data_IF_369796649255
#
_entry.id   IF_369796649255
#
_cell.length_a   1.000
_cell.length_b   1.000
_cell.length_c   1.000
_cell.angle_alpha   90.00
_cell.angle_beta   90.00
_cell.angle_gamma   90.00
#
_symmetry.space_group_name_H-M   'P 1'
#
loop_
_entity.id
_entity.type
_entity.pdbx_description
1 polymer ?
#
# COMPACT_ATOMS: atom_id res chain seq x y z
N UNK A 1 37.73 17.33 14.71
CA UNK A 1 37.83 15.98 14.38
C UNK A 1 36.83 16.60 13.21
N UNK A 2 37.16 15.55 11.69
CA UNK A 2 36.06 15.32 10.99
C UNK A 2 34.82 14.86 11.16
N UNK A 3 34.12 15.74 10.68
CA UNK A 3 31.94 14.83 10.95
C UNK A 3 31.81 14.20 9.76
N UNK A 4 31.18 12.62 10.04
CA UNK A 4 30.79 11.98 8.80
C UNK A 4 29.82 11.73 9.46
N UNK A 5 28.58 11.50 8.05
CA UNK A 5 27.08 10.88 8.11
C UNK A 5 27.01 10.11 7.11
N UNK A 6 26.13 9.13 8.52
CA UNK A 6 25.58 8.10 7.69
C UNK A 6 24.20 7.32 8.16
N UNK A 7 23.08 7.48 6.88
CA UNK A 7 21.50 7.63 7.13
C UNK A 7 20.93 5.64 7.38
N UNK A 8 20.27 5.63 8.12
CA UNK A 8 20.15 3.88 8.06
C UNK A 8 18.60 4.05 8.62
N UNK A 9 18.53 2.76 7.26
CA UNK A 9 17.07 2.36 6.83
C UNK A 9 16.86 1.28 7.27
N UNK A 10 17.29 0.62 8.94
CA UNK A 10 16.94 -1.28 9.64
C UNK A 10 16.78 -0.84 10.57
N UNK A 11 15.97 -2.14 10.65
CA UNK A 11 15.44 -2.60 12.24
C UNK A 11 16.10 -3.55 12.74
N UNK A 12 17.28 -3.92 12.74
CA UNK A 12 18.92 -4.98 13.20
C UNK A 12 20.02 -4.31 12.69
N UNK A 13 20.67 -4.28 13.43
CA UNK A 13 22.13 -4.14 12.61
C UNK A 13 22.68 -4.99 12.62
N UNK A 14 23.28 -5.38 11.65
CA UNK A 14 24.10 -6.80 11.00
C UNK A 14 25.37 -6.31 10.46
N UNK A 15 26.28 -7.63 10.02
CA UNK A 15 27.33 -7.59 9.90
C UNK A 15 27.97 -6.20 8.62
N UNK A 16 27.37 -5.63 7.01
CA UNK A 16 26.97 -5.17 7.04
C UNK A 16 26.84 -3.67 7.45
N UNK A 17 25.96 -3.28 7.84
CA UNK A 17 25.86 -2.51 8.77
C UNK A 17 27.20 -1.72 9.79
N UNK A 18 27.43 -2.56 10.24
CA UNK A 18 28.69 -2.61 11.06
C UNK A 18 29.75 -2.17 10.39
N UNK A 19 30.25 -2.77 9.26
CA UNK A 19 31.68 -2.29 8.19
C UNK A 19 31.20 -1.22 8.28
N UNK A 20 29.73 -0.50 7.41
CA UNK A 20 29.85 0.65 7.06
C UNK A 20 30.22 1.43 8.20
N UNK A 21 29.73 1.44 9.42
CA UNK A 21 29.69 2.17 10.41
C UNK A 21 31.29 1.97 10.72
N UNK A 22 32.14 1.24 10.46
CA UNK A 22 33.75 1.21 10.97
C UNK A 22 34.75 1.65 9.49
N UNK A 23 33.80 1.81 8.91
CA UNK A 23 34.75 2.73 7.75
C UNK A 23 34.10 4.29 7.86
N UNK A 24 33.21 4.55 8.41
CA UNK A 24 32.94 5.68 8.89
C UNK A 24 33.50 6.47 9.38
N UNK A 25 34.27 5.99 11.13
CA UNK A 25 34.68 5.84 12.05
C UNK A 25 36.23 5.98 11.27
N UNK A 26 36.64 5.95 10.49
CA UNK A 26 37.68 5.87 9.65
C UNK A 26 38.10 7.18 9.20
N UNK A 27 36.84 8.12 9.28
CA UNK A 27 37.17 9.21 8.60
C UNK A 27 36.88 10.39 9.78
N UNK A 28 36.21 9.79 10.51
CA UNK A 28 35.54 11.45 11.72
C UNK A 28 34.91 10.77 12.51
N UNK A 29 33.93 11.34 13.02
CA UNK A 29 33.15 11.26 14.05
C UNK A 29 31.90 11.16 13.82
N UNK A 30 31.34 9.97 14.02
CA UNK A 30 30.09 9.54 13.14
C UNK A 30 29.07 9.60 13.67
N UNK A 31 28.32 10.64 12.99
CA UNK A 31 26.63 11.21 12.92
C UNK A 31 26.08 9.87 12.01
N UNK A 32 24.63 9.31 13.18
CA UNK A 32 24.03 8.10 12.52
C UNK A 32 22.84 8.81 12.15
N UNK A 33 22.40 8.58 11.23
CA UNK A 33 20.72 9.07 10.65
C UNK A 33 19.91 8.37 10.81
N UNK A 34 18.27 8.21 11.37
CA UNK A 34 18.01 6.91 11.54
C UNK A 34 16.79 7.72 10.44
N UNK A 35 16.28 7.00 9.67
CA UNK A 35 15.15 7.54 8.58
C UNK A 35 13.64 7.12 9.45
N UNK A 36 13.01 8.73 9.44
CA UNK A 36 11.50 8.08 10.13
C UNK A 36 10.78 7.36 9.67
N UNK A 37 9.78 6.61 10.27
CA UNK A 37 8.81 5.96 9.79
C UNK A 37 7.95 6.14 8.61
N UNK A 38 7.48 7.31 7.92
CA UNK A 38 6.99 7.60 6.82
C UNK A 38 7.83 7.68 5.92
N UNK A 39 8.97 7.70 5.83
CA UNK A 39 9.74 7.63 4.52
C UNK A 39 10.55 6.25 4.75
N UNK A 40 10.34 5.75 5.57
CA UNK A 40 10.68 4.11 5.53
C UNK A 40 10.27 3.20 4.70
N UNK A 41 8.66 3.56 4.85
CA UNK A 41 7.50 2.92 4.24
C UNK A 41 7.35 3.48 2.70
N UNK A 42 7.69 4.75 2.47
CA UNK A 42 7.56 5.19 1.29
C UNK A 42 8.95 4.76 0.62
N UNK A 43 10.25 4.01 0.90
CA UNK A 43 10.99 4.02 0.15
C UNK A 43 11.54 2.62 0.33
N UNK A 44 11.59 1.90 1.23
CA UNK A 44 11.67 0.97 1.53
C UNK A 44 11.50 -0.37 2.08
N UNK A 45 10.82 -0.19 3.09
CA UNK A 45 10.40 -1.04 4.35
C UNK A 45 9.51 -0.69 4.86
N UNK A 46 8.75 -1.47 5.66
CA UNK A 46 7.85 -1.01 6.82
C UNK A 46 8.66 -1.58 7.99
N UNK A 47 8.62 -0.22 8.84
CA UNK A 47 9.03 -0.51 10.34
C UNK A 47 8.54 -1.62 11.41
N UNK A 48 9.55 -2.79 11.69
CA UNK A 48 8.44 -3.76 12.67
C UNK A 48 9.18 -3.21 14.15
N UNK A 49 9.61 -2.28 14.40
CA UNK A 49 10.50 -2.27 15.43
C UNK A 49 10.00 -0.39 16.13
N UNK A 50 10.16 0.04 16.79
CA UNK A 50 9.34 1.96 17.09
C UNK A 50 11.23 2.50 16.42
N UNK A 51 11.00 3.79 15.94
CA UNK A 51 11.73 4.54 16.27
C UNK A 51 12.74 4.70 17.14
N UNK A 52 12.69 4.60 18.35
CA UNK A 52 13.02 4.79 19.53
C UNK A 52 13.92 3.76 19.66
N UNK A 53 13.41 2.48 19.32
CA UNK A 53 14.24 1.26 19.20
C UNK A 53 15.53 1.47 18.29
N UNK A 54 15.17 1.74 17.14
CA UNK A 54 16.15 1.77 16.12
C UNK A 54 17.04 3.22 16.12
N UNK A 55 16.66 3.92 17.20
CA UNK A 55 17.78 5.14 17.87
C UNK A 55 18.66 4.23 19.02
N UNK A 56 18.30 3.69 20.13
CA UNK A 56 18.72 2.67 20.97
C UNK A 56 19.59 1.50 20.21
N UNK A 57 19.23 1.05 19.33
CA UNK A 57 20.46 0.21 18.51
C UNK A 57 21.80 0.95 18.06
N UNK A 58 21.68 1.90 17.39
CA UNK A 58 22.84 2.99 17.08
C UNK A 58 23.26 3.30 18.16
N UNK A 59 22.88 4.01 18.73
CA UNK A 59 23.35 4.36 20.46
C UNK A 59 24.39 3.49 21.11
N UNK A 60 23.89 2.08 20.54
CA UNK A 60 24.46 1.32 21.59
C UNK A 60 26.01 0.88 20.56
N UNK A 61 26.02 1.30 19.05
CA UNK A 61 27.43 0.81 19.05
C UNK A 61 28.40 1.54 18.99
N UNK A 62 29.69 1.41 19.61
CA UNK A 62 31.11 2.37 20.51
C UNK A 62 31.47 3.42 19.24
N UNK A 63 31.33 3.45 17.87
CA UNK A 63 31.73 3.74 17.04
C UNK A 63 31.16 4.93 16.31
N UNK A 64 29.87 5.01 16.84
CA UNK A 64 28.72 6.38 16.53
C UNK A 64 28.61 7.11 17.82
N UNK A 65 29.03 8.72 17.32
CA UNK A 65 29.32 9.57 18.16
C UNK A 65 27.71 10.17 18.78
N UNK A 66 27.24 10.31 17.88
CA UNK A 66 25.72 11.22 17.88
C UNK A 66 24.69 10.23 16.69
N UNK A 67 23.28 10.24 17.07
CA UNK A 67 22.26 9.97 16.57
C UNK A 67 21.64 10.92 16.24
N UNK A 68 20.70 10.82 14.83
CA UNK A 68 19.90 12.34 14.90
C UNK A 68 18.62 11.36 13.88
N UNK A 69 17.50 12.16 13.54
CA UNK A 69 15.87 11.62 13.07
C UNK A 69 16.47 11.89 11.66
N UNK A 70 16.51 11.66 10.60
CA UNK A 70 16.18 12.08 9.34
C UNK A 70 15.00 12.00 9.21
N UNK A 71 14.03 13.43 8.71
CA UNK A 71 12.70 13.44 8.42
C UNK A 71 12.47 13.60 7.02
N UNK A 72 13.43 13.21 5.93
CA UNK A 72 12.99 13.18 4.76
C UNK A 72 14.02 11.92 3.94
N UNK A 73 13.47 11.03 2.79
CA UNK A 73 14.59 10.29 2.62
C UNK A 73 15.57 11.19 1.71
N UNK A 74 15.22 12.31 1.13
CA UNK A 74 16.47 13.40 0.43
C UNK A 74 17.40 14.16 1.47
N UNK A 75 18.38 14.28 1.50
CA UNK A 75 19.22 15.06 1.98
C UNK A 75 19.34 16.09 2.40
N UNK A 76 18.53 17.29 1.56
CA UNK A 76 18.05 18.24 1.67
C UNK A 76 18.40 19.21 3.08
N UNK A 77 17.50 18.90 3.96
CA UNK A 77 17.22 19.32 5.02
C UNK A 77 18.74 18.93 5.93
N UNK A 78 18.86 17.79 6.10
CA UNK A 78 20.08 17.04 6.89
C UNK A 78 20.87 17.49 7.10
N UNK A 79 21.25 17.81 5.70
CA UNK A 79 22.99 18.27 5.20
C UNK A 79 23.04 19.78 5.00
N UNK A 80 22.04 20.28 5.16
CA UNK A 80 21.86 22.01 5.51
C UNK A 80 21.96 22.08 7.29
N UNK A 81 21.30 21.34 7.88
CA UNK A 81 21.78 21.19 9.06
C UNK A 81 22.61 20.66 9.61
N UNK A 82 23.68 19.60 9.13
CA UNK A 82 24.80 18.86 9.92
C UNK A 82 26.08 19.83 9.57
N UNK A 83 25.87 19.93 7.75
CA UNK A 83 27.37 19.75 6.84
C UNK A 83 28.54 19.25 7.27
N UNK A 84 28.24 18.09 7.42
CA UNK A 84 29.42 17.08 7.70
C UNK A 84 30.44 17.07 6.59
N UNK A 85 31.54 16.94 6.96
CA UNK A 85 32.91 16.94 5.57
C UNK A 85 32.83 15.72 4.85
N UNK A 86 32.32 14.32 5.97
CA UNK A 86 31.93 13.39 4.57
C UNK A 86 30.20 12.58 4.58
N UNK A 87 29.59 12.34 3.81
CA UNK A 87 28.40 11.47 3.96
C UNK A 87 28.96 10.27 3.09
N UNK A 88 28.79 9.28 4.16
CA UNK A 88 28.97 7.71 3.49
C UNK A 88 27.87 6.47 3.22
N UNK A 89 27.66 6.21 2.28
CA UNK A 89 26.11 4.85 1.93
C UNK A 89 27.75 3.79 1.15
N UNK A 90 26.63 2.87 1.06
CA UNK A 90 26.68 1.27 0.23
C UNK A 90 26.97 2.16 -1.50
N UNK A 91 27.86 1.40 -2.23
CA UNK A 91 27.85 1.61 -3.99
C UNK A 91 26.32 1.05 -4.64
N UNK A 92 25.42 0.56 -3.84
CA UNK A 92 24.49 -0.02 -4.37
C UNK A 92 23.46 1.10 -5.07
N UNK A 93 23.89 2.03 -4.05
CA UNK A 93 22.93 3.28 -4.39
C UNK A 93 23.28 4.04 -6.33
N UNK A 94 24.33 3.33 -6.86
CA UNK A 94 24.74 3.53 -8.43
C UNK A 94 23.44 3.43 -9.40
N UNK A 95 22.96 2.72 -9.16
CA UNK A 95 21.35 2.38 -10.39
C UNK A 95 20.11 2.52 -9.33
N UNK A 96 19.35 1.79 -10.37
CA UNK A 96 18.03 2.09 -9.93
C UNK A 96 17.35 3.11 -9.11
N UNK A 97 16.04 3.77 -8.46
CA UNK A 97 15.44 4.45 -8.13
C UNK A 97 16.27 5.11 -6.86
N UNK A 98 16.94 4.74 -6.44
CA UNK A 98 18.35 5.14 -5.15
C UNK A 98 19.35 5.92 -6.29
N UNK A 99 19.27 5.97 -7.32
CA UNK A 99 20.37 6.69 -7.54
C UNK A 99 19.82 8.29 -7.97
N UNK A 100 18.90 8.68 -7.48
CA UNK A 100 17.89 9.66 -7.21
C UNK A 100 18.86 10.20 -5.72
N UNK A 101 18.76 9.64 -4.87
CA UNK A 101 19.19 10.04 -3.56
C UNK A 101 20.46 10.16 -3.35
N UNK A 102 21.14 9.42 -4.59
CA UNK A 102 22.71 9.76 -4.21
C UNK A 102 23.36 10.55 -5.20
N UNK A 103 22.31 11.11 -6.39
CA UNK A 103 22.51 12.29 -6.81
C UNK A 103 22.20 13.88 -6.02
N UNK A 104 21.10 13.66 -5.36
CA UNK A 104 20.85 14.61 -4.30
C UNK A 104 21.93 14.80 -2.85
N UNK A 105 22.56 13.34 -2.42
CA UNK A 105 23.54 13.55 -1.66
C UNK A 105 24.38 14.63 -1.90
N UNK A 106 25.17 13.97 -3.39
CA UNK A 106 26.37 14.76 -4.37
C UNK A 106 26.21 16.26 -4.52
N UNK A 107 25.35 16.72 -4.85
CA UNK A 107 24.54 18.37 -5.08
C UNK A 107 24.63 18.95 -3.62
N UNK A 108 24.49 18.39 -2.72
CA UNK A 108 23.86 19.13 -1.61
C UNK A 108 25.34 19.40 -0.99
N UNK A 109 26.62 18.00 -0.76
CA UNK A 109 28.12 18.52 -0.19
C UNK A 109 28.54 19.13 -1.22
N UNK A 110 28.40 19.91 -2.33
CA UNK A 110 29.25 20.22 -3.35
C UNK A 110 28.47 21.48 -2.48
N UNK A 111 27.61 21.94 -2.61
CA UNK A 111 27.50 23.31 -1.48
C UNK A 111 28.31 23.93 -0.52
N UNK A 112 29.10 23.36 -0.08
CA UNK A 112 29.47 23.56 1.07
C UNK A 112 31.28 22.90 1.06
N UNK A 113 31.52 21.91 0.27
CA UNK A 113 32.58 21.31 0.01
C UNK A 113 32.87 19.80 0.61
N UNK A 114 31.64 18.96 1.10
CA UNK A 114 31.68 18.07 1.63
C UNK A 114 32.18 17.23 0.44
N UNK A 115 32.55 15.59 0.88
CA UNK A 115 32.60 14.47 0.36
C UNK A 115 31.59 13.26 0.35
N UNK A 116 31.47 12.66 -0.58
CA UNK A 116 30.77 11.29 -0.69
C UNK A 116 31.71 10.16 -0.78
N UNK A 117 31.30 8.98 -0.07
CA UNK A 117 32.19 8.33 0.37
C UNK A 117 31.20 6.76 0.07
N UNK A 118 31.45 5.73 -1.04
CA UNK A 118 31.02 4.91 -1.51
C UNK A 118 31.43 3.55 -0.96
N UNK A 119 31.46 2.87 -0.13
CA UNK A 119 31.52 1.42 0.59
C UNK A 119 31.21 0.26 -0.35
N UNK A 120 31.68 -0.72 -0.75
CA UNK A 120 31.05 -1.61 -1.21
C UNK A 120 30.41 -2.53 -0.74
N UNK A 121 29.04 -2.54 -1.13
CA UNK A 121 28.02 -3.31 -0.04
C UNK A 121 28.79 -4.55 0.29
N UNK A 122 28.17 -5.10 1.16
CA UNK A 122 28.51 -6.47 2.13
C UNK A 122 27.38 -7.40 1.24
N UNK A 123 27.62 -8.02 0.81
CA UNK A 123 27.02 -9.23 -0.07
C UNK A 123 27.14 -10.73 0.82
N UNK A 124 26.86 -10.93 1.43
CA UNK A 124 27.13 -12.64 2.08
C UNK A 124 25.13 -13.39 2.50
N UNK A 125 25.83 -14.59 2.45
CA UNK A 125 24.23 -15.14 2.50
C UNK A 125 23.80 -15.33 3.74
N UNK A 126 24.48 -14.97 4.99
CA UNK A 126 23.95 -14.52 6.63
C UNK A 126 23.39 -13.27 6.54
N UNK A 127 23.36 -12.14 5.52
CA UNK A 127 22.91 -11.16 5.55
C UNK A 127 21.76 -10.82 4.76
N UNK A 128 21.69 -11.63 3.60
CA UNK A 128 20.67 -12.20 3.00
C UNK A 128 19.73 -12.86 3.68
N UNK A 129 19.91 -14.07 4.77
CA UNK A 129 19.04 -14.74 5.22
C UNK A 129 17.90 -13.69 6.50
N UNK A 130 19.12 -12.70 6.86
CA UNK A 130 18.89 -12.22 8.18
C UNK A 130 17.41 -11.23 6.87
N UNK A 131 17.71 -10.64 6.47
CA UNK A 131 16.95 -9.48 5.67
C UNK A 131 15.37 -10.17 4.69
N UNK A 132 15.87 -11.97 4.12
CA UNK A 132 15.02 -12.24 4.20
C UNK A 132 14.07 -13.11 5.32
N UNK A 133 14.70 -13.12 6.71
CA UNK A 133 13.36 -13.45 7.54
C UNK A 133 12.86 -11.96 8.13
N UNK A 134 13.56 -10.84 7.67
CA UNK A 134 12.42 -9.27 8.59
C UNK A 134 11.62 -9.64 7.54
N UNK A 135 11.52 -9.97 6.17
CA UNK A 135 10.66 -9.88 4.94
C UNK A 135 9.38 -10.76 5.04
N UNK A 136 10.11 -12.17 5.43
CA UNK A 136 8.90 -13.22 5.94
C UNK A 136 8.07 -12.99 7.37
N UNK A 137 8.59 -12.81 8.15
CA UNK A 137 7.64 -11.51 9.07
C UNK A 137 6.96 -10.93 9.03
N UNK A 138 7.00 -10.11 7.92
CA UNK A 138 6.12 -8.91 7.56
C UNK A 138 4.84 -9.69 6.78
N UNK A 139 5.51 -11.26 5.56
CA UNK A 139 4.10 -11.40 5.42
C UNK A 139 3.55 -12.62 6.38
N UNK A 140 3.78 -12.65 7.51
CA UNK A 140 3.15 -13.70 8.51
C UNK A 140 1.45 -13.41 8.79
N UNK A 141 0.51 -13.73 8.94
CA UNK A 141 -0.57 -13.57 9.10
C UNK A 141 -0.79 -12.39 10.69
N UNK A 142 0.11 -12.54 11.43
CA UNK A 142 -0.34 -11.82 12.70
C UNK A 142 0.48 -10.62 12.93
N UNK A 143 1.65 -10.07 11.30
CA UNK A 143 2.02 -9.04 11.22
C UNK A 143 1.41 -8.29 10.14
N UNK A 144 0.81 -9.04 9.08
CA UNK A 144 0.26 -8.13 7.99
C UNK A 144 -1.24 -7.66 8.47
N UNK A 145 -1.48 -8.36 9.16
CA UNK A 145 -3.06 -8.14 9.14
C UNK A 145 -3.70 -6.89 9.90
N UNK A 146 -2.66 -6.52 11.08
CA UNK A 146 -2.64 -5.25 11.70
C UNK A 146 -1.24 -4.17 10.73
N UNK A 147 -1.12 -4.33 9.88
CA UNK A 147 -0.23 -3.62 8.77
C UNK A 147 -0.96 -2.21 8.64
N UNK A 148 -2.05 -2.25 7.51
CA UNK A 148 -3.24 -1.36 7.57
C UNK A 148 -2.97 -0.22 8.87
N UNK A 149 -3.34 -0.38 10.29
CA UNK A 149 -3.89 0.26 10.80
C UNK A 149 -2.98 1.16 10.71
N UNK A 150 -2.01 0.34 10.96
CA UNK A 150 -0.70 1.11 11.61
C UNK A 150 -0.23 2.31 10.60
N UNK A 151 -0.33 1.56 8.62
CA UNK A 151 -0.22 2.96 7.85
C UNK A 151 -0.85 4.14 8.28
N UNK A 152 -2.74 3.77 8.41
CA UNK A 152 -3.06 5.27 8.40
C UNK A 152 -2.62 6.14 9.49
N UNK A 153 -1.64 5.81 10.69
CA UNK A 153 -0.87 6.82 11.07
C UNK A 153 0.90 7.29 10.79
N UNK A 154 0.67 6.39 9.62
CA UNK A 154 1.99 7.09 9.49
C UNK A 154 2.09 7.81 7.76
N UNK A 155 1.41 7.41 7.05
CA UNK A 155 1.55 7.92 5.77
C UNK A 155 0.17 9.03 5.46
N UNK A 156 0.12 10.24 5.20
CA UNK A 156 -0.85 10.85 4.88
C UNK A 156 -2.03 10.46 4.14
N UNK A 157 -1.87 9.18 2.88
CA UNK A 157 -3.17 8.62 2.34
C UNK A 157 -2.16 7.31 2.08
N UNK A 158 -3.24 6.22 2.43
CA UNK A 158 -2.92 4.51 1.70
C UNK A 158 -3.20 4.71 0.15
N UNK A 159 -2.03 4.52 -0.36
CA UNK A 159 -2.60 4.21 -1.33
C UNK A 159 -2.27 2.39 -2.03
N UNK A 160 -3.63 2.19 -2.59
CA UNK A 160 -4.15 0.48 -2.77
C UNK A 160 -4.08 0.78 -3.99
N UNK A 161 -3.99 -0.41 -4.79
CA UNK A 161 -3.84 -0.90 -5.92
C UNK A 161 -4.74 -2.38 -6.45
N UNK A 162 -5.50 -2.37 -7.26
CA UNK A 162 -6.00 -4.06 -7.19
C UNK A 162 -5.14 -4.58 -7.62
N UNK A 163 -5.92 -5.82 -7.45
CA UNK A 163 -5.09 -7.42 -7.38
C UNK A 163 -5.94 -8.19 -7.67
N UNK A 164 -5.75 -9.36 -8.82
CA UNK A 164 -6.88 -10.39 -9.15
C UNK A 164 -6.02 -11.74 -9.51
N UNK A 165 -4.29 -11.56 -9.33
CA UNK A 165 -3.57 -12.80 -8.92
C UNK A 165 -1.90 -12.43 -8.13
N UNK A 166 -1.49 -13.23 -8.33
CA UNK A 166 -0.15 -13.44 -7.98
C UNK A 166 0.75 -12.49 -8.56
N UNK A 167 0.80 -12.51 -9.85
CA UNK A 167 1.28 -11.70 -10.99
C UNK A 167 0.70 -10.12 -10.96
N UNK A 168 -0.23 -9.85 -10.57
CA UNK A 168 -0.49 -8.57 -10.26
C UNK A 168 -0.43 -7.91 -8.32
N UNK A 169 -0.47 -9.08 -8.07
CA UNK A 169 0.10 -8.88 -6.76
C UNK A 169 2.14 -8.59 -6.66
N UNK A 170 2.77 -8.90 -6.96
CA UNK A 170 4.02 -8.30 -7.63
C UNK A 170 4.46 -7.41 -8.14
N UNK A 171 3.11 -6.73 -8.83
CA UNK A 171 3.50 -5.74 -9.51
C UNK A 171 3.21 -4.84 -7.95
N UNK A 172 1.94 -4.81 -7.44
CA UNK A 172 1.83 -4.07 -6.18
C UNK A 172 2.84 -3.98 -5.45
N UNK A 173 3.34 -5.12 -4.82
CA UNK A 173 4.69 -5.20 -4.08
C UNK A 173 5.68 -4.61 -4.92
N UNK A 174 6.44 -4.63 -5.80
CA UNK A 174 7.43 -4.28 -6.56
C UNK A 174 7.74 -3.10 -6.93
N UNK A 175 6.11 -2.27 -7.63
CA UNK A 175 6.24 -1.16 -8.47
C UNK A 175 6.88 -0.06 -7.24
N UNK A 176 8.21 0.99 -7.52
CA UNK A 176 9.00 1.92 -6.95
C UNK A 176 8.89 2.57 -8.07
N UNK A 177 8.84 4.17 -8.18
CA UNK A 177 8.85 5.23 -8.85
C UNK A 177 9.74 6.21 -8.19
N UNK A 178 10.66 7.21 -8.89
CA UNK A 178 10.83 8.46 -8.36
C UNK A 178 9.76 9.60 -9.05
N UNK A 179 9.48 10.81 -7.99
CA UNK A 179 9.28 11.47 -8.47
C UNK A 179 9.41 13.34 -7.44
N UNK A 180 9.67 14.09 -8.31
CA UNK A 180 10.34 15.31 -7.37
C UNK A 180 11.13 15.02 -6.52
N UNK A 181 12.21 14.22 -6.81
CA UNK A 181 13.04 13.78 -5.85
C UNK A 181 13.10 13.07 -4.50
N UNK A 182 11.83 12.19 -4.67
CA UNK A 182 11.17 10.86 -3.68
C UNK A 182 11.60 9.85 -4.69
N UNK A 183 11.04 8.60 -2.98
CA UNK A 183 10.34 7.60 -3.91
C UNK A 183 9.17 7.45 -3.47
N UNK A 184 8.22 6.60 -4.42
CA UNK A 184 6.94 6.17 -4.36
C UNK A 184 6.42 4.80 -4.70
N UNK A 185 5.85 4.48 -4.09
CA UNK A 185 5.53 2.96 -4.05
C UNK A 185 3.79 2.66 -4.27
N UNK A 186 3.01 1.67 -3.85
CA UNK A 186 1.79 1.13 -3.28
C UNK A 186 1.74 0.57 -2.21
N UNK A 187 0.97 0.86 -1.09
CA UNK A 187 0.93 0.47 0.44
C UNK A 187 0.25 -0.40 0.42
N UNK A 188 -0.98 -0.91 -0.05
CA UNK A 188 -1.62 -1.95 -0.06
C UNK A 188 -2.32 -2.16 -1.22
N UNK A 189 -2.98 -3.37 -0.95
CA UNK A 189 -3.42 -4.41 -2.16
C UNK A 189 -4.83 -4.39 -2.52
N UNK A 190 -5.71 -3.95 -3.14
CA UNK A 190 -6.96 -4.41 -3.14
C UNK A 190 -7.86 -5.49 -3.94
N UNK A 191 -8.14 -6.56 -3.91
CA UNK A 191 -8.79 -7.44 -4.08
C UNK A 191 -10.27 -7.24 -4.29
N UNK A 192 -10.22 -7.15 -5.80
CA UNK A 192 -11.55 -6.66 -6.45
C UNK A 192 -12.53 -7.46 -6.77
N UNK A 193 -13.82 -7.36 -6.26
CA UNK A 193 -14.54 -8.27 -6.95
C UNK A 193 -15.03 -7.97 -8.41
N UNK A 194 -14.85 -7.22 -9.12
CA UNK A 194 -15.06 -6.69 -10.41
C UNK A 194 -13.94 -7.69 -10.84
N UNK A 195 -12.74 -7.31 -10.44
CA UNK A 195 -11.52 -8.02 -11.48
C UNK A 195 -11.29 -9.55 -11.13
N UNK A 196 -11.48 -10.07 -9.76
CA UNK A 196 -11.60 -11.29 -9.96
C UNK A 196 -12.99 -12.23 -10.30
N UNK A 197 -13.81 -11.77 -10.57
CA UNK A 197 -14.82 -11.80 -11.28
C UNK A 197 -14.56 -12.28 -13.04
N UNK A 198 -13.96 -10.83 -13.48
CA UNK A 198 -13.45 -10.80 -15.04
C UNK A 198 -12.50 -11.32 -15.47
N UNK A 199 -11.37 -11.64 -14.24
CA UNK A 199 -10.46 -12.96 -14.62
C UNK A 199 -10.74 -14.27 -14.45
N UNK A 200 -11.73 -14.56 -14.22
CA UNK A 200 -12.60 -16.18 -14.47
C UNK A 200 -13.43 -15.86 -15.53
N UNK A 201 -13.97 -14.54 -16.74
CA UNK A 201 -14.78 -14.95 -17.64
C UNK A 201 -15.95 -14.44 -16.94
N UNK A 202 -16.01 -13.99 -15.61
CA UNK A 202 -17.52 -13.93 -15.06
C UNK A 202 -18.26 -12.72 -14.74
N UNK A 203 -19.48 -12.24 -14.47
CA UNK A 203 -19.99 -11.34 -14.43
C UNK A 203 -19.71 -10.88 -12.63
N UNK A 204 -19.67 -9.40 -12.11
CA UNK A 204 -19.42 -9.21 -10.82
C UNK A 204 -21.06 -9.14 -10.07
N UNK A 205 -21.57 -10.11 -10.27
CA UNK A 205 -23.03 -10.68 -9.21
C UNK A 205 -22.85 -11.65 -8.41
N UNK A 206 -22.11 -11.75 -7.34
CA UNK A 206 -21.46 -12.34 -6.27
C UNK A 206 -21.49 -13.86 -6.63
N UNK A 207 -21.61 -13.98 -8.16
CA UNK A 207 -21.41 -15.06 -8.63
C UNK A 207 -20.22 -15.93 -8.34
N UNK A 208 -18.86 -15.26 -8.01
CA UNK A 208 -17.82 -16.19 -7.53
C UNK A 208 -17.64 -16.31 -5.53
N UNK A 209 -17.80 -17.60 -5.75
CA UNK A 209 -17.81 -17.97 -4.28
C UNK A 209 -16.84 -17.55 -3.67
N UNK A 210 -17.06 -17.42 -2.31
CA UNK A 210 -15.95 -16.85 -1.53
C UNK A 210 -14.66 -18.19 -1.18
N UNK A 211 -14.88 -19.67 -1.41
CA UNK A 211 -13.77 -20.03 -1.68
C UNK A 211 -13.11 -20.02 -2.81
N UNK A 212 -13.43 -19.46 -4.02
CA UNK A 212 -13.01 -19.11 -4.76
C UNK A 212 -12.23 -17.76 -4.88
N UNK A 213 -12.41 -17.02 -4.20
CA UNK A 213 -11.55 -15.43 -3.79
C UNK A 213 -10.72 -16.05 -2.94
N UNK A 214 -10.97 -16.67 -1.70
CA UNK A 214 -9.88 -17.36 -0.63
C UNK A 214 -8.62 -17.75 -1.73
N UNK A 215 -8.93 -18.80 -2.62
CA UNK A 215 -7.89 -18.88 -3.61
C UNK A 215 -6.91 -18.01 -4.42
N UNK A 216 -7.50 -17.27 -4.74
CA UNK A 216 -7.16 -15.49 -5.34
C UNK A 216 -6.07 -14.91 -4.24
N UNK A 217 -6.73 -14.77 -3.27
CA UNK A 217 -6.32 -14.60 -1.71
C UNK A 217 -5.09 -15.00 -1.56
N UNK A 218 -4.76 -16.13 -1.42
CA UNK A 218 -3.82 -17.43 -0.89
C UNK A 218 -2.60 -17.56 -2.23
N UNK A 219 -3.26 -17.18 -3.80
CA UNK A 219 -2.25 -16.97 -4.56
C UNK A 219 -1.37 -15.23 -4.44
N UNK A 220 -1.82 -14.41 -3.48
CA UNK A 220 -1.64 -13.61 -3.70
C UNK A 220 -0.53 -13.20 -2.49
N UNK A 221 -1.08 -13.85 -0.90
CA UNK A 221 -0.06 -13.70 -0.02
C UNK A 221 1.06 -14.87 0.15
N UNK A 222 1.20 -15.44 -0.50
CA UNK A 222 2.71 -16.35 -1.30
C UNK A 222 3.49 -15.54 -1.84
N UNK A 223 3.52 -14.33 -2.21
CA UNK A 223 3.95 -13.49 -3.22
C UNK A 223 3.88 -12.21 -2.70
N UNK A 224 3.63 -11.80 -1.88
CA UNK A 224 3.36 -10.49 -1.31
C UNK A 224 3.59 -9.99 0.52
N UNK A 225 4.17 -9.06 0.87
CA UNK A 225 4.04 -8.74 1.84
C UNK A 225 3.01 -7.54 2.30
N UNK A 226 2.63 -6.37 1.55
CA UNK A 226 1.72 -5.32 1.86
C UNK A 226 0.62 -5.93 2.36
N UNK A 227 -0.21 -4.78 3.17
CA UNK A 227 -1.73 -5.38 3.69
C UNK A 227 -2.74 -5.63 2.54
N UNK A 228 -3.69 -6.34 2.61
CA UNK A 228 -4.96 -6.49 1.72
C UNK A 228 -6.10 -6.18 1.88
N UNK A 229 -6.64 -5.55 1.14
CA UNK A 229 -8.36 -4.91 1.47
C UNK A 229 -8.85 -5.80 0.32
N UNK A 230 -9.95 -6.52 0.76
CA UNK A 230 -10.69 -7.41 0.19
C UNK A 230 -12.23 -6.59 -0.11
N UNK A 231 -12.66 -6.19 -1.17
CA UNK A 231 -14.01 -6.39 -1.88
C UNK A 231 -14.85 -7.35 -1.12
N UNK A 232 -15.44 -7.04 -0.12
CA UNK A 232 -16.52 -8.56 0.58
C UNK A 232 -17.68 -8.32 -0.10
N UNK A 233 -18.32 -7.64 -0.95
CA UNK A 233 -19.23 -7.37 -1.73
C UNK A 233 -20.52 -6.84 -0.45
N UNK A 234 -21.51 -7.36 -0.55
CA UNK A 234 -22.70 -7.37 0.85
C UNK A 234 -22.38 -7.73 1.93
N UNK A 235 -21.39 -9.38 1.65
CA UNK A 235 -21.18 -10.19 2.94
C UNK A 235 -21.96 -11.12 2.87
N UNK A 236 -22.72 -11.02 2.32
CA UNK A 236 -24.07 -12.02 2.42
C UNK A 236 -24.71 -11.95 3.37
N UNK A 237 -25.37 -13.51 3.91
CA UNK A 237 -26.16 -13.46 5.22
C UNK A 237 -24.99 -13.62 6.52
N UNK A 238 -25.71 -13.10 7.66
CA UNK A 238 -25.06 -12.66 7.86
C UNK A 238 -24.43 -13.77 9.00
N UNK A 239 -24.99 -14.87 9.44
CA UNK A 239 -25.00 -16.22 9.90
C UNK A 239 -23.73 -16.76 8.98
N UNK A 240 -23.24 -16.51 7.95
CA UNK A 240 -21.90 -16.76 6.93
C UNK A 240 -20.67 -15.64 6.92
N UNK A 241 -21.54 -14.45 7.13
CA UNK A 241 -20.60 -13.35 7.74
C UNK A 241 -19.72 -13.25 8.03
N UNK A 242 -19.87 -13.59 9.78
CA UNK A 242 -19.32 -14.27 10.99
C UNK A 242 -18.44 -15.17 10.59
N UNK A 243 -18.33 -16.42 10.03
CA UNK A 243 -17.49 -17.29 9.92
C UNK A 243 -16.43 -16.77 8.30
N UNK A 244 -17.01 -15.72 7.22
CA UNK A 244 -15.90 -14.94 6.37
C UNK A 244 -14.82 -14.30 7.04
N UNK A 245 -15.43 -13.38 8.16
CA UNK A 245 -14.46 -12.39 8.96
C UNK A 245 -13.67 -13.34 9.54
N UNK A 246 -14.13 -14.31 10.30
CA UNK A 246 -12.69 -15.08 11.00
C UNK A 246 -11.51 -15.88 9.92
N UNK A 247 -12.37 -15.95 8.80
CA UNK A 247 -11.33 -16.83 8.04
C UNK A 247 -10.42 -16.14 7.23
N UNK A 248 -10.83 -15.04 6.90
CA UNK A 248 -10.26 -13.65 6.52
C UNK A 248 -9.37 -13.55 7.11
N UNK A 249 -9.36 -12.80 8.15
CA UNK A 249 -8.83 -12.68 9.67
C UNK A 249 -7.32 -13.17 9.93
N UNK A 250 -7.61 -15.02 10.07
CA UNK A 250 -6.70 -15.92 9.96
C UNK A 250 -5.69 -15.99 9.26
N UNK A 251 -6.18 -15.75 7.99
CA UNK A 251 -5.61 -16.15 6.68
C UNK A 251 -4.16 -14.34 6.62
N UNK A 252 -4.72 -13.48 7.34
CA UNK A 252 -3.99 -12.07 7.32
C UNK A 252 -4.10 -11.25 6.38
N UNK A 253 -5.30 -11.38 5.96
CA UNK A 253 -6.42 -10.01 5.34
C UNK A 253 -6.46 -8.96 6.52
N UNK A 254 -6.28 -7.48 6.21
CA UNK A 254 -6.20 -6.55 6.54
C UNK A 254 -7.41 -5.91 7.21
N UNK A 255 -8.13 -6.01 6.00
CA UNK A 255 -9.39 -5.47 6.11
C UNK A 255 -10.69 -6.09 4.95
N UNK A 256 -11.24 -5.87 5.58
CA UNK A 256 -12.56 -6.16 4.43
C UNK A 256 -13.54 -4.67 4.10
N UNK A 257 -14.06 -4.66 3.09
CA UNK A 257 -14.95 -3.58 2.60
C UNK A 257 -16.44 -4.65 2.19
N UNK A 258 -17.32 -3.94 3.03
CA UNK A 258 -18.88 -4.30 2.97
C UNK A 258 -19.84 -3.20 2.63
N UNK A 259 -20.33 -3.52 1.25
CA UNK A 259 -21.44 -2.40 1.09
C UNK A 259 -23.20 -2.46 1.80
N UNK A 260 -23.82 -1.72 1.61
CA UNK A 260 -25.15 -1.71 2.40
C UNK A 260 -26.20 -1.81 1.00
N UNK A 261 -25.86 -2.36 0.11
CA UNK A 261 -26.79 -2.97 -0.77
C UNK A 261 -27.59 -4.61 -0.23
N UNK A 262 -28.55 -4.76 -1.24
CA UNK A 262 -29.30 -5.62 -0.95
C UNK A 262 -29.95 -6.58 -2.58
N UNK A 263 -30.21 -7.51 -2.78
CA UNK A 263 -30.42 -8.24 -3.98
C UNK A 263 -29.34 -8.97 -4.59
N UNK A 264 -29.48 -8.99 -6.00
CA UNK A 264 -28.37 -9.23 -6.63
C UNK A 264 -27.17 -8.33 -6.89
N UNK A 265 -25.88 -8.61 -6.26
CA UNK A 265 -24.80 -7.32 -6.52
C UNK A 265 -24.94 -6.82 -8.42
N UNK A 266 -25.27 -5.72 -8.57
CA UNK A 266 -24.36 -4.75 -9.48
C UNK A 266 -23.50 -3.96 -9.46
N UNK A 267 -22.51 -4.19 -10.48
CA UNK A 267 -21.41 -3.22 -10.41
C UNK A 267 -22.55 -2.01 -10.33
N UNK A 268 -21.54 -1.10 -9.29
CA UNK A 268 -22.35 0.61 -9.49
C UNK A 268 -21.91 1.61 -10.70
N UNK A 269 -21.28 1.00 -11.26
CA UNK A 269 -20.45 2.05 -12.41
C UNK A 269 -21.68 1.76 -14.08
N UNK A 270 -22.32 0.32 -14.24
CA UNK A 270 -23.86 0.00 -14.78
C UNK A 270 -24.89 1.35 -15.00
N UNK A 271 -24.92 2.02 -13.92
CA UNK A 271 -26.06 2.73 -13.44
C UNK A 271 -27.02 2.40 -12.83
N UNK A 272 -28.56 3.18 -13.04
CA UNK A 272 -29.68 2.61 -12.59
C UNK A 272 -30.81 1.86 -12.93
N UNK A 273 -29.76 1.51 -14.21
CA UNK A 273 -31.00 0.57 -15.35
C UNK A 273 -31.65 -0.71 -14.68
N UNK A 274 -31.41 -1.11 -13.50
CA UNK A 274 -32.06 -2.47 -12.94
C UNK A 274 -32.16 -1.77 -11.89
N UNK A 275 -33.29 -1.68 -11.18
CA UNK A 275 -33.41 -1.46 -9.55
C UNK A 275 -32.81 -2.30 -8.51
N UNK A 276 -31.92 -1.06 -7.93
CA UNK A 276 -30.86 -1.43 -6.98
C UNK A 276 -31.79 -0.93 -5.90
N UNK A 277 -31.58 -2.19 -4.46
CA UNK A 277 -32.04 -1.52 -3.23
C UNK A 277 -30.91 -1.46 -2.19
N UNK A 278 -30.95 -0.30 -1.31
CA UNK A 278 -30.34 -0.35 -0.34
C UNK A 278 -30.98 -0.91 0.94
N UNK A 279 -29.79 -1.66 1.57
CA UNK A 279 -30.27 -2.41 2.92
C UNK A 279 -30.66 -1.28 3.63
N UNK A 280 -31.73 -1.68 5.24
CA UNK A 280 -32.54 -0.71 5.92
C UNK A 280 -30.88 -0.77 6.82
N UNK A 281 -31.30 0.87 7.66
CA UNK A 281 -30.04 1.03 8.32
C UNK A 281 -29.50 -0.37 9.49
N UNK A 282 -30.57 -0.42 10.32
CA UNK A 282 -30.89 -1.52 10.96
C UNK A 282 -30.39 -2.94 10.76
N UNK A 283 -30.40 -3.11 9.96
CA UNK A 283 -30.33 -5.02 9.11
C UNK A 283 -28.28 -4.37 8.79
N UNK A 284 -28.11 -3.49 8.30
CA UNK A 284 -26.94 -3.32 7.96
C UNK A 284 -25.78 -3.20 9.49
N UNK A 285 -26.51 -2.41 10.11
CA UNK A 285 -25.75 -2.06 11.30
C UNK A 285 -25.76 -3.64 12.29
N UNK A 286 -26.62 -4.27 12.42
CA UNK A 286 -26.49 -5.88 12.80
C UNK A 286 -25.73 -6.48 12.16
N UNK A 287 -25.54 -6.33 10.77
CA UNK A 287 -24.60 -7.20 9.85
C UNK A 287 -23.09 -6.67 10.56
N UNK A 288 -22.73 -5.39 10.56
CA UNK A 288 -21.52 -5.01 10.96
C UNK A 288 -20.99 -5.19 12.33
N UNK A 289 -22.30 -4.91 13.62
CA UNK A 289 -21.77 -5.86 15.34
C UNK A 289 -21.69 -7.29 15.07
N UNK A 290 -22.59 -7.82 14.38
CA UNK A 290 -22.14 -9.50 14.42
C UNK A 290 -20.59 -10.12 13.72
N UNK A 291 -20.20 -8.96 12.75
CA UNK A 291 -18.86 -9.35 12.17
C UNK A 291 -17.89 -8.60 13.12
N UNK A 292 -18.04 -7.65 13.58
CA UNK A 292 -17.08 -7.01 14.96
C UNK A 292 -16.90 -8.15 16.03
N UNK A 293 -18.08 -8.60 16.61
CA UNK A 293 -18.34 -9.34 17.20
C UNK A 293 -17.48 -10.68 17.29
N UNK A 294 -17.23 -10.99 15.93
CA UNK A 294 -17.10 -12.20 15.45
C UNK A 294 -15.43 -12.28 15.17
N UNK A 295 -15.02 -11.14 15.22
CA UNK A 295 -13.07 -10.97 15.19
C UNK A 295 -12.53 -11.83 16.09
N UNK A 296 -11.25 -12.11 16.45
CA UNK A 296 -10.25 -12.30 17.28
C UNK A 296 -8.95 -11.50 18.08
N UNK A 297 -9.09 -10.42 17.18
CA UNK A 297 -8.13 -9.32 17.08
C UNK A 297 -8.82 -8.01 17.13
N UNK A 298 -7.81 -6.63 17.52
CA UNK A 298 -8.44 -5.51 17.40
C UNK A 298 -7.65 -4.94 15.97
N UNK A 299 -6.80 -6.10 15.15
CA UNK A 299 -6.18 -5.43 14.08
C UNK A 299 -6.54 -5.30 12.52
N UNK A 300 -7.96 -6.62 12.43
CA UNK A 300 -8.65 -6.90 11.69
C UNK A 300 -9.83 -5.59 11.41
N UNK A 301 -9.35 -4.90 10.44
CA UNK A 301 -10.79 -4.05 9.97
C UNK A 301 -12.00 -4.53 9.25
N UNK A 302 -13.29 -3.91 9.75
CA UNK A 302 -14.31 -4.23 8.87
C UNK A 302 -14.99 -2.55 8.44
N UNK A 303 -14.92 -2.08 6.92
CA UNK A 303 -14.77 -1.08 6.92
C UNK A 303 -16.41 -1.14 5.93
N UNK A 304 -17.41 -0.21 6.51
CA UNK A 304 -18.55 -0.07 5.53
C UNK A 304 -18.48 0.81 4.64
N UNK A 305 -19.32 0.41 3.31
CA UNK A 305 -19.08 1.10 2.23
C UNK A 305 -20.66 1.38 1.60
N UNK A 306 -20.84 2.92 1.55
CA UNK A 306 -22.05 4.00 1.32
C UNK A 306 -22.47 3.78 -0.12
N UNK A 307 -23.34 3.19 -0.30
CA UNK A 307 -23.83 3.59 -1.92
C UNK A 307 -24.96 4.65 -1.97
N UNK A 308 -25.77 5.47 -0.62
CA UNK A 308 -26.55 6.45 -1.00
C UNK A 308 -26.19 7.27 -2.20
N UNK A 309 -25.00 7.91 -2.76
CA UNK A 309 -25.01 8.72 -3.77
C UNK A 309 -24.86 7.78 -5.03
N UNK A 310 -24.33 6.52 -4.91
CA UNK A 310 -24.92 5.80 -6.33
C UNK A 310 -26.31 5.36 -6.61
N UNK A 311 -26.78 5.33 -5.41
CA UNK A 311 -28.08 5.16 -5.93
C UNK A 311 -29.15 6.32 -5.35
N UNK A 312 -28.83 7.54 -5.65
CA UNK A 312 -28.91 9.19 -5.45
C UNK A 312 -30.04 9.30 -4.62
N UNK A 313 -30.27 9.04 -3.25
CA UNK A 313 -30.56 8.83 -1.95
C UNK A 313 -30.10 10.15 -1.61
N UNK A 314 -29.35 10.57 -1.91
CA UNK A 314 -28.84 11.67 -1.38
C UNK A 314 -27.70 12.14 0.04
N UNK A 315 -27.18 13.33 0.21
CA UNK A 315 -26.05 13.51 1.07
C UNK A 315 -26.78 13.44 2.35
N UNK A 316 -27.71 13.89 2.52
CA UNK A 316 -28.56 13.11 4.04
C UNK A 316 -28.39 11.92 4.66
N UNK A 317 -28.61 11.14 3.40
CA UNK A 317 -29.06 9.93 3.62
C UNK A 317 -27.44 9.39 3.88
N UNK A 318 -26.50 9.44 3.28
CA UNK A 318 -25.29 9.25 3.07
C UNK A 318 -24.78 9.55 4.37
N UNK A 319 -24.79 10.67 4.82
CA UNK A 319 -24.24 10.78 6.45
C UNK A 319 -24.50 9.99 7.39
N UNK A 320 -26.41 10.29 7.29
CA UNK A 320 -27.17 9.52 8.56
C UNK A 320 -26.53 8.11 8.31
N UNK A 321 -26.17 7.48 7.52
CA UNK A 321 -26.05 6.05 7.56
C UNK A 321 -24.52 5.68 7.68
N UNK A 322 -23.35 6.74 7.12
CA UNK A 322 -22.44 6.91 7.83
C UNK A 322 -22.60 7.19 9.79
N UNK A 323 -22.54 7.90 10.04
CA UNK A 323 -23.54 8.00 11.52
C UNK A 323 -23.21 6.24 12.04
N UNK A 324 -24.76 5.95 11.87
CA UNK A 324 -25.05 4.88 12.63
C UNK A 324 -24.14 3.43 12.03
N UNK A 325 -23.39 3.57 10.65
CA UNK A 325 -22.43 2.30 10.67
C UNK A 325 -21.20 2.78 11.60
N UNK A 326 -20.89 3.72 11.57
CA UNK A 326 -19.97 4.08 12.81
C UNK A 326 -20.04 3.96 14.15
N UNK A 327 -21.55 3.82 14.56
CA UNK A 327 -22.03 3.55 15.94
C UNK A 327 -22.14 2.00 16.13
N UNK A 328 -22.46 1.25 14.59
CA UNK A 328 -22.37 -0.16 14.55
C UNK A 328 -20.83 -0.89 15.04
N UNK A 329 -20.02 0.32 14.97
CA UNK A 329 -18.25 -0.61 14.95
C UNK A 329 -17.39 -0.84 13.90
N UNK A 330 -18.52 -0.03 12.69
CA UNK A 330 -17.24 -0.15 11.16
C UNK A 330 -16.24 0.81 11.81
N UNK A 331 -14.87 0.35 11.42
CA UNK A 331 -13.39 0.85 11.46
C UNK A 331 -12.86 1.55 10.89
N UNK A 332 -13.93 2.02 9.76
CA UNK A 332 -13.73 3.42 8.43
C UNK A 332 -15.09 3.27 8.04
N UNK A 333 -15.11 4.24 6.97
CA UNK A 333 -16.35 4.56 6.24
C UNK A 333 -15.85 4.93 4.48
N UNK A 334 -16.29 4.06 3.81
CA UNK A 334 -16.21 4.26 2.26
C UNK A 334 -16.95 4.97 2.10
N UNK A 335 -17.07 5.97 1.40
CA UNK A 335 -18.02 6.72 0.14
C UNK A 335 -17.71 6.62 -1.16
N UNK A 336 -18.40 6.43 -2.22
CA UNK A 336 -18.52 6.55 -3.46
C UNK A 336 -19.36 6.75 -4.59
N UNK A 337 -18.79 7.55 -5.23
CA UNK A 337 -19.99 8.14 -6.39
C UNK A 337 -19.22 7.50 -8.08
N UNK A 338 -20.65 7.92 -8.56
CA UNK A 338 -19.95 7.52 -9.97
C UNK A 338 -20.22 8.45 -11.09
N UNK A 339 -20.05 9.81 -10.08
CA UNK A 339 -20.18 11.03 -11.04
C UNK A 339 -18.41 11.23 -11.22
N UNK A 340 -18.49 12.13 -12.55
CA UNK A 340 -16.92 12.62 -12.88
C UNK A 340 -16.52 14.00 -12.45
N UNK A 341 -17.36 14.54 -11.62
CA UNK A 341 -17.04 15.56 -10.41
C UNK A 341 -17.26 15.12 -8.91
N UNK A 342 -15.82 15.69 -8.85
CA UNK A 342 -15.57 14.80 -6.74
C UNK A 342 -16.41 15.41 -6.04
N UNK A 343 -16.89 17.06 -6.19
CA UNK A 343 -17.63 17.50 -5.44
C UNK A 343 -18.27 16.68 -4.44
N UNK A 344 -19.18 16.14 -4.80
CA UNK A 344 -19.91 15.67 -3.92
C UNK A 344 -19.24 14.22 -3.27
N UNK A 345 -18.45 13.90 -3.31
CA UNK A 345 -17.00 12.96 -2.63
C UNK A 345 -17.02 14.14 -1.44
N UNK A 346 -16.11 15.05 -2.01
CA UNK A 346 -15.48 15.95 -1.36
C UNK A 346 -16.29 17.02 -0.37
N UNK A 347 -17.86 16.88 -0.39
CA UNK A 347 -18.66 16.98 0.44
C UNK A 347 -19.10 16.36 1.33
N UNK A 348 -19.20 15.41 1.18
CA UNK A 348 -19.34 14.45 1.90
C UNK A 348 -17.91 13.83 3.24
N UNK A 349 -17.01 14.27 2.59
CA UNK A 349 -15.66 14.10 3.42
C UNK A 349 -15.81 14.84 3.77
N UNK A 350 -15.79 16.22 3.78
CA UNK A 350 -15.85 17.44 4.48
C UNK A 350 -16.48 17.66 5.71
N UNK A 351 -17.86 17.02 5.72
CA UNK A 351 -19.07 17.06 6.65
C UNK A 351 -18.73 16.11 7.51
N UNK A 352 -18.09 14.85 6.77
CA UNK A 352 -17.88 13.49 7.86
C UNK A 352 -17.45 14.13 9.01
N UNK A 353 -15.63 14.73 8.33
CA UNK A 353 -14.75 14.99 9.35
C UNK A 353 -14.94 15.96 10.80
N UNK A 354 -16.65 16.93 10.62
CA UNK A 354 -16.79 17.43 11.64
C UNK A 354 -17.74 16.52 12.75
N UNK A 355 -17.98 15.29 12.07
CA UNK A 355 -18.70 14.58 13.26
C UNK A 355 -17.43 13.82 13.58
N UNK A 356 -16.61 12.92 13.04
CA UNK A 356 -15.62 11.73 13.12
C UNK A 356 -14.15 12.34 12.56
N UNK A 357 -13.56 12.96 13.56
CA UNK A 357 -11.84 13.37 13.06
C UNK A 357 -11.01 12.38 13.08
N UNK A 358 -11.15 11.07 13.93
CA UNK A 358 -10.13 10.17 13.44
C UNK A 358 -10.79 9.03 12.51
N UNK A 359 -11.82 9.11 12.50
CA UNK A 359 -12.58 7.71 11.71
C UNK A 359 -12.00 7.11 10.30
N UNK A 360 -11.40 6.42 9.89
CA UNK A 360 -10.69 6.80 8.69
C UNK A 360 -11.81 6.88 7.31
N UNK A 361 -11.24 7.74 6.14
CA UNK A 361 -12.30 7.54 5.13
C UNK A 361 -11.79 7.20 4.32
N UNK A 362 -12.82 6.19 3.17
CA UNK A 362 -11.86 5.48 2.17
C UNK A 362 -12.33 5.90 0.55
N UNK A 363 -11.61 6.45 -0.22
CA UNK A 363 -12.63 6.89 -1.71
C UNK A 363 -11.75 6.02 -2.46
N UNK A 364 -12.53 6.13 -4.05
CA UNK A 364 -12.65 5.05 -4.85
C UNK A 364 -12.53 6.05 -6.42
N UNK A 365 -11.17 6.66 -6.96
CA UNK A 365 -11.56 8.07 -8.02
C UNK A 365 -11.86 6.91 -9.38
N UNK A 366 -12.41 6.05 -9.65
CA UNK A 366 -12.73 5.74 -10.85
C UNK A 366 -13.28 6.37 -11.85
N UNK A 367 -13.90 7.18 -11.27
CA UNK A 367 -14.56 7.96 -12.36
C UNK A 367 -14.35 9.46 -12.18
N UNK A 368 -14.04 9.93 -10.93
CA UNK A 368 -13.38 10.72 -11.20
C UNK A 368 -11.75 11.08 -10.91
N UNK A 369 -10.99 10.49 -12.16
CA UNK A 369 -9.64 9.96 -11.85
C UNK A 369 -9.09 11.44 -11.77
N UNK A 370 -9.24 12.41 -12.01
CA UNK A 370 -8.38 13.84 -12.23
C UNK A 370 -8.22 14.29 -10.80
N UNK A 371 -8.86 13.64 -9.47
CA UNK A 371 -8.12 14.30 -8.51
C UNK A 371 -7.09 12.96 -8.36
N UNK A 372 -6.04 14.27 -7.55
CA UNK A 372 -5.02 13.41 -6.95
C UNK A 372 -5.22 13.10 -5.68
N UNK A 373 -4.21 12.70 -5.18
CA UNK A 373 -4.06 12.12 -3.75
C UNK A 373 -3.94 12.70 -2.39
N UNK A 374 -3.07 14.03 -2.71
CA UNK A 374 -3.07 15.21 -1.75
C UNK A 374 -4.36 15.79 -1.68
N UNK A 375 -5.47 16.04 -3.05
CA UNK A 375 -6.37 16.82 -2.60
C UNK A 375 -7.08 16.04 -1.89
N UNK A 376 -7.36 14.36 -1.97
CA UNK A 376 -8.51 13.88 -1.16
C UNK A 376 -7.38 13.86 0.31
N UNK A 377 -6.29 13.73 0.47
CA UNK A 377 -5.97 13.59 1.61
C UNK A 377 -6.25 15.54 2.62
N UNK A 378 -6.37 16.16 1.71
CA UNK A 378 -6.87 17.60 2.09
C UNK A 378 -8.51 17.52 1.84
N UNK A 379 -8.99 16.83 1.70
CA UNK A 379 -10.17 16.62 2.16
C UNK A 379 -10.67 15.51 3.35
N UNK A 380 -9.58 14.95 3.99
CA UNK A 380 -9.14 13.85 5.04
C UNK A 380 -9.68 12.65 4.73
N UNK A 381 -9.36 11.82 3.79
CA UNK A 381 -9.32 11.07 2.73
C UNK A 381 -7.98 10.26 3.40
N UNK A 382 -8.05 8.75 4.49
CA UNK A 382 -6.89 8.06 4.40
C UNK A 382 -6.87 7.04 3.64
N UNK A 383 -7.36 6.82 2.58
CA UNK A 383 -7.72 5.36 1.42
C UNK A 383 -8.18 5.94 0.55
N UNK A 384 -7.39 5.85 -0.52
CA UNK A 384 -7.51 5.81 -2.16
C UNK A 384 -7.17 4.46 -2.53
N UNK A 385 -8.20 4.05 -3.25
CA UNK A 385 -8.06 2.58 -3.96
C UNK A 385 -8.48 2.83 -5.42
N UNK A 386 -6.89 2.28 -5.99
CA UNK A 386 -7.32 2.55 -7.64
C UNK A 386 -7.68 0.84 -8.27
N UNK A 387 -9.05 1.34 -8.18
CA UNK A 387 -9.79 -0.47 -8.15
C UNK A 387 -9.71 -1.22 -9.47
N UNK A 388 -9.07 -0.46 -10.63
CA UNK A 388 -9.72 -1.92 -11.76
C UNK A 388 -9.00 -1.46 -13.11
N UNK A 389 -7.51 -0.14 -12.47
CA UNK A 389 -7.37 0.06 -13.89
C UNK A 389 -5.48 -0.77 -14.14
N UNK A 390 -5.31 -1.83 -13.65
CA UNK A 390 -4.39 -2.88 -13.52
C UNK A 390 -5.21 -3.86 -15.17
N UNK A 391 -6.47 -4.53 -14.78
CA UNK A 391 -7.28 -5.41 -15.60
C UNK A 391 -7.34 -4.80 -16.84
N UNK A 392 -8.06 -2.95 -16.76
CA UNK A 392 -8.32 -2.69 -17.81
C UNK A 392 -6.83 -2.21 -18.47
N UNK A 393 -5.73 -2.02 -18.01
CA UNK A 393 -4.47 -1.70 -19.13
C UNK A 393 -4.08 -3.05 -19.86
N UNK A 394 -4.38 -4.42 -19.05
CA UNK A 394 -4.15 -5.82 -19.84
C UNK A 394 -5.07 -6.06 -20.88
N UNK A 395 -6.23 -5.89 -20.46
CA UNK A 395 -7.15 -6.33 -21.49
C UNK A 395 -6.96 -5.85 -23.17
N UNK A 396 -6.89 -4.58 -23.32
CA UNK A 396 -6.00 -3.78 -24.70
C UNK A 396 -5.50 -4.24 -25.01
N UNK A 397 -4.24 -4.20 -24.56
CA UNK A 397 -2.63 -5.46 -24.39
C UNK A 397 -2.37 -6.38 -25.00
N UNK A 398 -3.48 -6.98 -24.33
CA UNK A 398 -3.80 -8.76 -25.16
C UNK A 398 -4.54 -9.08 -26.10
N UNK A 399 -5.90 -8.15 -26.39
CA UNK A 399 -6.47 -8.12 -27.41
C UNK A 399 -5.98 -7.56 -28.79
N UNK A 400 -4.83 -6.27 -28.38
CA UNK A 400 -3.95 -5.78 -29.79
C UNK A 400 -3.18 -7.50 -29.85
N UNK A 401 -2.34 -8.12 -29.29
CA UNK A 401 -1.35 -9.23 -29.49
C UNK A 401 -2.12 -10.40 -29.83
N UNK A 402 -3.24 -10.43 -29.98
CA UNK A 402 -4.18 -11.42 -30.83
C UNK A 402 -4.45 -11.16 -31.70
N UNK A 403 -4.96 -9.76 -32.19
CA UNK A 403 -5.51 -9.28 -33.48
C UNK A 403 -4.28 -9.21 -34.25
N UNK A 404 -2.96 -8.65 -34.03
CA UNK A 404 -2.02 -8.67 -34.54
C UNK A 404 -1.19 -9.94 -35.06
N UNK A 405 -1.33 -11.11 -34.34
CA UNK A 405 -1.25 -12.79 -34.92
C UNK A 405 -1.74 -12.97 -35.89
N UNK A 406 -3.74 -12.57 -35.84
CA UNK A 406 -4.33 -13.18 -36.97
C UNK A 406 -4.24 -12.39 -37.87
N UNK A 407 -4.32 -10.81 -37.89
CA UNK A 407 -3.48 -10.47 -39.19
C UNK A 407 -2.56 -10.46 -39.83
N UNK A 408 -1.52 -11.33 -39.27
CA UNK A 408 -0.30 -11.29 -39.91
C UNK A 408 0.14 -12.93 -40.21
N UNK A 409 -0.88 -13.42 -39.48
CA UNK A 409 -0.18 -15.07 -39.58
C UNK A 409 0.31 -15.68 -39.17
N UNK A 410 1.89 -14.61 -38.04
CA UNK A 410 2.95 -14.75 -37.27
C UNK A 410 2.71 -14.31 -36.01
N UNK A 411 3.90 -14.61 -35.51
CA UNK A 411 3.96 -13.64 -33.76
C UNK A 411 5.17 -12.30 -34.16
N UNK A 412 5.65 -12.20 -35.86
CA UNK A 412 6.92 -11.18 -35.61
C UNK A 412 6.33 -9.83 -35.57
N UNK A 413 5.41 -8.91 -35.99
CA UNK A 413 5.07 -8.04 -35.50
C UNK A 413 4.32 -8.07 -33.97
N UNK A 414 4.01 -8.95 -33.68
CA UNK A 414 3.82 -8.44 -31.38
C UNK A 414 4.99 -8.65 -30.92
N UNK A 415 6.10 -9.15 -31.11
CA UNK A 415 7.25 -9.70 -30.67
C UNK A 415 7.73 -8.29 -30.32
N UNK A 416 7.64 -7.11 -30.75
CA UNK A 416 8.31 -5.66 -30.37
C UNK A 416 7.41 -4.97 -28.97
N UNK A 417 6.30 -5.69 -28.47
CA UNK A 417 5.33 -5.30 -27.54
C UNK A 417 5.53 -6.33 -26.79
N UNK A 418 5.86 -7.58 -26.89
CA UNK A 418 6.24 -8.67 -25.90
C UNK A 418 7.26 -8.81 -24.66
N UNK A 419 7.63 -8.94 -23.83
CA UNK A 419 8.40 -9.13 -22.84
C UNK A 419 9.19 -9.98 -23.47
N UNK A 420 10.47 -10.18 -23.10
CA UNK A 420 11.05 -11.01 -22.89
C UNK A 420 11.43 -12.19 -22.64
N UNK A 421 11.65 -13.36 -23.40
CA UNK A 421 10.55 -14.81 -22.88
C UNK A 421 11.48 -14.90 -21.13
N UNK A 422 12.93 -14.49 -21.39
CA UNK A 422 14.14 -14.61 -19.89
C UNK A 422 13.15 -13.90 -19.05
N UNK A 423 13.09 -12.37 -19.38
CA UNK A 423 12.48 -11.58 -18.06
C UNK A 423 10.73 -12.30 -17.74
N UNK A 424 10.06 -12.71 -18.23
CA UNK A 424 9.22 -13.31 -17.71
C UNK A 424 9.53 -14.37 -17.08
N UNK A 425 10.41 -15.44 -17.47
CA UNK A 425 10.81 -16.73 -16.75
C UNK A 425 11.48 -16.04 -15.44
N UNK A 426 11.93 -15.16 -15.37
CA UNK A 426 12.78 -14.42 -14.33
C UNK A 426 12.07 -13.24 -13.62
N UNK A 427 11.09 -13.36 -13.34
CA UNK A 427 10.04 -12.23 -13.28
C UNK A 427 9.90 -12.83 -11.38
N UNK A 428 9.61 -14.15 -11.21
CA UNK A 428 9.11 -14.63 -9.99
C UNK A 428 10.93 -15.07 -9.40
N UNK A 429 10.94 -14.27 -8.46
CA UNK A 429 12.20 -14.12 -7.40
C UNK A 429 12.54 -15.57 -7.10
N UNK A 430 13.36 -16.22 -7.22
CA UNK A 430 14.00 -17.89 -6.59
C UNK A 430 13.97 -18.42 -5.76
N UNK A 431 12.87 -18.25 -4.69
CA UNK A 431 12.93 -18.47 -3.19
C UNK A 431 14.12 -19.64 -2.70
#
# INVERSE_FOLDING_TARGET
MSTVYACFCTDVIHEGHYNLIKKAAEYGDVIAGVLCDREMVRYNRFPTVSIEQRIAMLEAVPEISRVVVQEDIMYDNILTELQPDYVIHGDNWQGGPESAIRANVAINLAKYGGKLIEVPYTYNDEIKKIDDRMRDKLAMPEFRRGRLKKLLGIVPIVKTIEVHSGLTGLIAEKTVVEHDGGLDQFDAMWISSLCDSTAKGKPDIELVDMSSRIRTIDDVLDVTTKPIILDADTGGLIEHFVYNVRTLERMGVSAIIVEDKTGLKKNSLFGTEVEQKQDSVEHFCAKLRAGKKAQRTDDFMIIARIESLILEKGMEDAIARAQAYVEAGADAIMIHSRKQDPAEVFAFCDRFRLDFERVPLVAVPTSYNQVTEAELAGHGVNVVIYANQLTRSAFPAMEATAKSILTHHRAYEADQHLMPIRNIISLIDTL
#
